data_IF_293452213446
#
_entry.id   IF_293452213446
#
_cell.length_a   1.000
_cell.length_b   1.000
_cell.length_c   1.000
_cell.angle_alpha   90.00
_cell.angle_beta   90.00
_cell.angle_gamma   90.00
#
_symmetry.space_group_name_H-M   'P 1'
#
loop_
_entity.id
_entity.type
_entity.pdbx_description
1 polymer ?
#
# COMPACT_ATOMS: atom_id res chain seq x y z
N UNK A 1 18.53 -6.06 -10.14
CA UNK A 1 17.47 -5.10 -10.64
C UNK A 1 16.19 -5.33 -9.66
N UNK A 2 16.67 -4.73 -7.99
CA UNK A 2 15.48 -4.76 -7.24
C UNK A 2 16.30 -3.83 -6.24
N UNK A 3 16.11 -2.62 -6.60
CA UNK A 3 17.26 -1.38 -5.47
C UNK A 3 15.81 -0.64 -4.94
N UNK A 4 14.96 -1.32 -4.52
CA UNK A 4 13.81 -0.06 -3.37
C UNK A 4 13.73 -1.76 -3.00
N UNK A 5 13.39 -1.73 -1.57
CA UNK A 5 13.01 -2.33 -0.35
C UNK A 5 12.43 -3.10 -0.95
N UNK A 6 11.66 -4.33 -0.75
CA UNK A 6 10.91 -5.22 -1.16
C UNK A 6 9.28 -5.02 0.13
N UNK A 7 10.00 -4.76 0.83
CA UNK A 7 9.06 -4.35 1.79
C UNK A 7 7.76 -3.45 1.53
N UNK A 8 7.46 -2.48 0.61
CA UNK A 8 6.73 -1.47 0.63
C UNK A 8 5.90 -2.34 -0.66
N UNK A 9 6.14 -2.83 -1.83
CA UNK A 9 5.67 -3.76 -2.63
C UNK A 9 4.39 -4.74 -1.71
N UNK A 10 5.25 -5.61 -0.70
CA UNK A 10 4.48 -6.46 0.48
C UNK A 10 3.42 -5.77 0.97
N UNK A 11 3.18 -4.65 1.99
CA UNK A 11 2.53 -3.75 2.31
C UNK A 11 1.40 -3.18 1.82
N UNK A 12 1.84 -2.75 0.36
CA UNK A 12 0.66 -2.46 -0.92
C UNK A 12 -0.34 -3.28 -1.21
N UNK A 13 -0.12 -4.15 -0.85
CA UNK A 13 -1.34 -5.99 -1.71
C UNK A 13 -2.42 -5.54 -0.75
N UNK A 14 -2.38 -5.63 0.28
CA UNK A 14 -4.21 -5.23 0.83
C UNK A 14 -4.87 -4.30 0.25
N UNK A 15 -4.26 -3.19 -0.37
CA UNK A 15 -4.62 -2.26 -0.73
C UNK A 15 -5.30 -2.65 -2.10
N UNK A 16 -4.36 -3.26 -2.60
CA UNK A 16 -5.32 -3.90 -4.32
C UNK A 16 -7.04 -4.83 -3.79
N UNK A 17 -5.96 -5.29 -3.06
CA UNK A 17 -7.13 -7.09 -2.66
C UNK A 17 -8.40 -6.43 -1.93
N UNK A 18 -8.30 -5.22 -0.82
CA UNK A 18 -9.22 -5.06 -0.09
C UNK A 18 -10.41 -4.21 -1.32
N UNK A 19 -9.95 -3.01 -2.17
CA UNK A 19 -10.25 -2.13 -3.22
C UNK A 19 -11.17 -3.17 -4.43
N UNK A 20 -10.37 -4.36 -4.75
CA UNK A 20 -11.31 -5.42 -5.61
C UNK A 20 -12.42 -5.84 -5.53
N UNK A 21 -12.06 -6.59 -4.42
CA UNK A 21 -13.17 -7.33 -3.55
C UNK A 21 -14.67 -6.80 -3.41
N UNK A 22 -15.01 -5.71 -3.30
CA UNK A 22 -16.34 -5.25 -3.63
C UNK A 22 -16.84 -5.64 -4.92
N UNK A 23 -16.27 -4.99 -6.05
CA UNK A 23 -16.53 -4.94 -7.47
C UNK A 23 -16.80 -6.72 -7.66
N UNK A 24 -15.93 -7.32 -7.35
CA UNK A 24 -15.81 -8.95 -7.68
C UNK A 24 -17.10 -9.48 -6.87
N UNK A 25 -17.27 -8.99 -5.80
CA UNK A 25 -18.52 -9.83 -4.94
C UNK A 25 -19.45 -9.57 -5.63
N UNK A 26 -20.02 -8.31 -6.22
CA UNK A 26 -21.35 -7.18 -6.96
C UNK A 26 -21.28 -8.09 -8.07
N UNK A 27 -19.87 -8.03 -8.96
CA UNK A 27 -20.19 -8.63 -9.88
C UNK A 27 -20.42 -10.21 -10.30
N UNK A 28 -19.81 -11.34 -9.39
CA UNK A 28 -20.40 -12.65 -9.51
C UNK A 28 -21.59 -12.77 -8.55
N UNK A 29 -21.94 -11.87 -7.32
CA UNK A 29 -23.32 -12.13 -7.08
C UNK A 29 -24.58 -11.50 -8.38
N UNK A 30 -24.13 -10.43 -9.43
CA UNK A 30 -24.89 -10.81 -10.37
C UNK A 30 -25.12 -11.43 -11.72
N UNK A 31 -24.16 -12.15 -11.80
CA UNK A 31 -23.42 -13.23 -13.03
C UNK A 31 -25.01 -14.19 -11.97
N UNK A 32 -24.57 -15.05 -10.68
CA UNK A 32 -24.92 -15.58 -10.13
C UNK A 32 -26.75 -15.48 -10.18
N UNK A 33 -27.37 -14.24 -9.67
CA UNK A 33 -28.31 -14.10 -9.72
C UNK A 33 -29.24 -14.09 -11.32
N UNK A 34 -28.26 -13.99 -12.37
CA UNK A 34 -28.61 -13.83 -14.02
C UNK A 34 -28.80 -15.28 -14.17
N UNK A 35 -28.50 -16.22 -13.27
CA UNK A 35 -27.90 -17.88 -13.67
C UNK A 35 -26.87 -17.83 -14.90
N UNK A 36 -26.10 -16.66 -15.00
CA UNK A 36 -24.97 -16.55 -16.28
C UNK A 36 -24.20 -18.05 -15.39
N UNK A 37 -23.59 -17.42 -14.12
CA UNK A 37 -22.25 -18.43 -13.37
C UNK A 37 -22.96 -19.26 -11.99
N UNK A 38 -22.28 -20.53 -11.91
CA UNK A 38 -22.68 -21.49 -11.07
C UNK A 38 -22.64 -20.49 -9.56
N UNK A 39 -23.94 -21.04 -8.52
CA UNK A 39 -22.85 -20.91 -6.97
C UNK A 39 -22.01 -21.05 -6.93
N UNK A 40 -20.81 -21.94 -7.15
CA UNK A 40 -19.68 -22.25 -6.54
C UNK A 40 -18.62 -21.37 -6.97
N UNK A 41 -19.12 -20.87 -8.07
CA UNK A 41 -17.75 -19.11 -8.02
C UNK A 41 -17.85 -18.58 -7.52
N UNK A 42 -18.79 -18.78 -6.28
CA UNK A 42 -18.80 -17.44 -5.03
C UNK A 42 -17.23 -17.90 -3.84
N UNK A 43 -16.27 -19.02 -4.75
CA UNK A 43 -15.53 -18.98 -3.63
C UNK A 43 -14.18 -18.81 -4.57
N UNK A 44 -14.01 -18.11 -4.99
CA UNK A 44 -13.55 -16.84 -5.54
C UNK A 44 -13.47 -15.39 -4.68
N UNK A 45 -14.85 -15.42 -4.49
CA UNK A 45 -15.09 -14.33 -3.34
C UNK A 45 -14.37 -14.44 -1.99
N UNK A 46 -14.60 -15.96 -1.65
CA UNK A 46 -13.87 -16.30 -0.53
C UNK A 46 -12.10 -16.17 0.09
N UNK A 47 -11.96 -17.06 -1.45
CA UNK A 47 -10.15 -17.07 -1.42
C UNK A 47 -9.61 -15.51 -1.77
N UNK A 48 -10.41 -14.63 -1.94
CA UNK A 48 -9.92 -13.54 -2.21
C UNK A 48 -10.07 -12.74 -0.93
N UNK A 49 -11.62 -12.98 0.10
CA UNK A 49 -11.36 -12.46 1.26
C UNK A 49 -10.37 -12.80 2.48
N UNK A 50 -9.81 -14.26 1.86
CA UNK A 50 -8.45 -14.64 2.84
C UNK A 50 -7.21 -14.02 2.59
N UNK A 51 -7.00 -13.83 0.76
CA UNK A 51 -5.86 -13.15 0.38
C UNK A 51 -5.58 -11.99 0.97
N UNK A 52 -6.86 -11.39 0.87
CA UNK A 52 -6.50 -10.00 1.19
C UNK A 52 -6.34 -9.77 3.06
N UNK A 53 -7.36 -10.76 3.88
CA UNK A 53 -6.61 -10.56 5.56
C UNK A 53 -5.28 -11.35 5.50
N UNK A 54 -4.83 -12.31 5.30
CA UNK A 54 -3.33 -12.76 5.06
C UNK A 54 -2.78 -11.24 4.60
N UNK A 55 -2.38 -10.88 3.62
CA UNK A 55 -1.85 -9.95 3.04
C UNK A 55 -1.95 -8.86 4.29
N UNK A 56 -3.19 -8.36 4.80
CA UNK A 56 -3.06 -7.27 5.79
C UNK A 56 -2.59 -7.68 7.26
N UNK A 57 -2.23 -8.92 7.76
CA UNK A 57 -1.32 -9.21 8.52
C UNK A 57 0.02 -9.02 8.32
N UNK A 58 0.40 -9.93 7.49
CA UNK A 58 1.18 -9.43 6.80
C UNK A 58 2.15 -8.35 6.88
N UNK A 59 1.23 -7.19 6.41
CA UNK A 59 1.37 -5.67 6.05
C UNK A 59 1.72 -4.85 7.75
N UNK A 60 0.71 -5.65 8.48
CA UNK A 60 0.66 -4.75 9.94
C UNK A 60 2.03 -5.67 10.38
N UNK A 61 2.39 -6.85 10.41
CA UNK A 61 3.50 -7.06 11.21
C UNK A 61 5.04 -6.41 10.51
N UNK A 62 4.76 -6.09 9.38
CA UNK A 62 5.60 -5.74 8.55
C UNK A 62 5.63 -3.96 9.08
N UNK A 63 4.59 -3.43 9.05
CA UNK A 63 4.77 -2.18 9.67
C UNK A 63 5.44 -2.11 10.77
N UNK A 64 5.26 -2.62 12.14
CA UNK A 64 5.59 -3.01 13.16
C UNK A 64 7.01 -2.47 13.15
N UNK A 65 7.60 -3.56 12.40
CA UNK A 65 9.29 -4.07 12.71
C UNK A 65 10.09 -2.71 11.81
N UNK A 66 9.47 -1.21 11.31
CA UNK A 66 9.65 -0.33 10.60
C UNK A 66 9.48 1.06 11.44
N UNK A 67 8.43 0.55 12.47
CA UNK A 67 8.04 1.88 13.69
C UNK A 67 9.35 2.35 13.84
N UNK A 68 10.08 1.72 14.98
CA UNK A 68 11.43 1.76 15.83
C UNK A 68 12.22 2.58 14.92
N UNK A 69 12.41 2.58 13.66
CA UNK A 69 13.05 3.39 12.56
C UNK A 69 12.68 4.91 12.41
N UNK A 70 11.42 4.80 12.46
CA UNK A 70 10.40 6.32 11.66
C UNK A 70 10.46 6.98 13.39
N UNK A 71 10.15 6.70 14.28
CA UNK A 71 10.12 7.31 15.51
C UNK A 71 11.18 7.86 15.83
N UNK A 72 12.43 7.83 15.04
CA UNK A 72 13.50 8.73 14.99
C UNK A 72 13.38 10.09 14.68
N UNK A 73 12.38 10.24 13.84
CA UNK A 73 12.07 11.39 12.87
C UNK A 73 10.84 11.88 12.84
N UNK A 74 9.97 11.19 13.26
CA UNK A 74 8.45 11.30 13.12
C UNK A 74 8.02 10.94 14.67
N UNK A 75 7.22 12.23 14.99
CA UNK A 75 6.37 11.86 16.48
C UNK A 75 5.46 10.32 16.35
N UNK A 76 5.61 9.69 17.56
CA UNK A 76 5.04 8.55 18.32
C UNK A 76 3.72 8.92 17.64
N UNK A 77 2.88 10.05 18.17
CA UNK A 77 1.21 9.50 17.99
C UNK A 77 0.41 9.89 16.68
N UNK A 78 1.64 10.72 15.80
CA UNK A 78 1.33 10.22 13.76
C UNK A 78 1.49 8.69 13.81
N UNK A 79 2.61 7.87 13.87
CA UNK A 79 2.73 6.65 13.72
C UNK A 79 1.53 5.99 14.26
N UNK A 80 1.18 5.82 15.60
CA UNK A 80 0.49 5.38 15.96
C UNK A 80 -1.02 5.29 15.69
N UNK A 81 -1.26 6.62 14.80
CA UNK A 81 -2.69 6.99 14.34
C UNK A 81 -2.76 6.18 12.70
N UNK A 82 -1.69 6.06 12.29
CA UNK A 82 -1.79 5.55 11.12
C UNK A 82 -1.29 4.19 11.15
N UNK A 83 -0.72 3.36 12.16
CA UNK A 83 -1.25 1.79 12.52
C UNK A 83 -2.53 1.64 12.73
N UNK A 84 -3.29 2.40 13.85
CA UNK A 84 -4.51 1.90 14.23
C UNK A 84 -5.11 1.70 13.17
N UNK A 85 -5.12 2.52 12.37
CA UNK A 85 -5.61 2.86 10.74
C UNK A 85 -5.67 1.11 10.10
N UNK A 86 -4.37 0.59 9.80
CA UNK A 86 -3.95 -0.03 9.84
C UNK A 86 -4.25 -1.78 10.40
N UNK A 87 -4.47 -1.52 11.81
CA UNK A 87 -4.89 -3.02 12.00
C UNK A 87 -6.52 -3.21 11.94
N UNK A 88 -7.29 -1.97 12.03
CA UNK A 88 -8.53 -2.12 11.53
C UNK A 88 -8.57 -3.27 10.37
N UNK A 89 -7.73 -3.28 9.20
CA UNK A 89 -7.82 -3.91 8.01
C UNK A 89 -7.93 -5.28 8.06
N UNK A 90 -7.55 -5.89 8.70
CA UNK A 90 -7.29 -7.45 9.13
C UNK A 90 -8.50 -7.96 9.82
N UNK A 91 -8.71 -6.90 10.70
CA UNK A 91 -10.24 -7.25 11.27
C UNK A 91 -11.10 -7.20 10.43
N UNK A 92 -11.49 -6.50 9.80
CA UNK A 92 -12.03 -6.18 8.83
C UNK A 92 -12.12 -7.30 7.38
N UNK A 93 -11.56 -7.56 7.32
CA UNK A 93 -11.01 -8.51 6.25
C UNK A 93 -11.19 -10.19 6.59
N UNK A 94 -10.83 -10.30 8.14
CA UNK A 94 -11.48 -11.58 8.70
C UNK A 94 -13.09 -11.53 8.12
N UNK A 95 -13.63 -10.39 9.32
CA UNK A 95 -15.05 -10.07 9.52
C UNK A 95 -15.96 -10.75 7.67
N UNK A 96 -15.45 -10.06 6.75
CA UNK A 96 -15.58 -10.39 5.16
C UNK A 96 -15.72 -11.92 4.73
N UNK A 97 -14.30 -12.35 5.34
CA UNK A 97 -14.17 -13.77 4.83
C UNK A 97 -14.90 -14.69 5.92
N UNK A 98 -15.44 -14.67 7.12
CA UNK A 98 -16.56 -15.45 7.69
C UNK A 98 -17.62 -14.87 7.07
N UNK A 99 -18.60 -14.08 6.55
CA UNK A 99 -19.92 -14.15 5.83
C UNK A 99 -19.23 -14.10 4.79
N UNK A 100 -18.58 -14.16 3.61
CA UNK A 100 -18.22 -14.94 2.45
C UNK A 100 -18.15 -16.65 2.53
N UNK A 101 -17.74 -17.18 3.94
CA UNK A 101 -18.19 -18.83 4.03
C UNK A 101 -19.84 -18.80 4.25
N UNK A 102 -20.63 -18.16 4.45
CA UNK A 102 -21.58 -17.94 5.16
C UNK A 102 -22.26 -18.01 3.69
N UNK A 103 -22.09 -17.08 2.96
CA UNK A 103 -22.31 -17.00 1.29
C UNK A 103 -22.01 -18.27 0.53
N UNK A 104 -21.41 -19.02 0.49
CA UNK A 104 -21.09 -20.47 0.54
C UNK A 104 -21.97 -21.85 0.67
N UNK A 105 -22.11 -21.96 1.80
CA UNK A 105 -23.01 -23.00 2.44
C UNK A 105 -24.89 -22.78 2.01
N UNK A 106 -24.96 -21.49 1.87
CA UNK A 106 -26.56 -21.30 1.91
C UNK A 106 -26.85 -21.60 0.73
N UNK A 107 -27.70 -22.30 -0.03
CA UNK A 107 -28.31 -22.87 -1.32
C UNK A 107 -29.28 -21.12 -2.08
N UNK A 108 -29.60 -20.37 -1.36
CA UNK A 108 -30.31 -19.54 -1.70
C UNK A 108 -30.08 -17.93 -1.15
N UNK A 109 -28.95 -17.49 -0.97
CA UNK A 109 -27.93 -16.99 -0.33
C UNK A 109 -27.83 -15.39 -0.85
N UNK A 110 -28.66 -15.29 -2.06
CA UNK A 110 -29.06 -14.11 -2.88
C UNK A 110 -28.62 -12.81 -1.91
N UNK A 111 -29.09 -12.27 -0.81
CA UNK A 111 -29.22 -11.54 0.21
C UNK A 111 -28.21 -11.39 0.77
N UNK A 112 -27.29 -12.63 1.13
CA UNK A 112 -26.55 -12.50 1.94
C UNK A 112 -25.17 -12.26 1.20
N UNK A 113 -25.18 -12.53 0.20
CA UNK A 113 -23.74 -12.38 -0.95
C UNK A 113 -24.11 -10.89 -1.58
N UNK A 114 -24.98 -10.30 -1.28
CA UNK A 114 -25.68 -8.74 -1.59
C UNK A 114 -25.08 -8.21 -0.19
N UNK A 115 -25.99 -7.87 1.01
CA UNK A 115 -25.08 -8.14 1.95
C UNK A 115 -23.51 -7.84 2.01
N UNK A 116 -22.57 -8.86 2.06
CA UNK A 116 -21.26 -9.28 1.86
C UNK A 116 -20.63 -8.04 0.86
N UNK A 117 -21.30 -7.98 -0.15
CA UNK A 117 -21.08 -7.00 -1.12
C UNK A 117 -21.06 -5.26 -1.09
N UNK A 118 -22.22 -5.23 0.02
CA UNK A 118 -21.93 -3.84 -0.39
C UNK A 118 -21.19 -3.65 1.29
N UNK A 119 -21.14 -4.35 2.00
CA UNK A 119 -20.33 -4.36 3.76
C UNK A 119 -18.86 -4.17 3.09
N UNK A 120 -18.53 -4.96 2.09
CA UNK A 120 -16.84 -4.78 1.54
C UNK A 120 -16.92 -3.51 0.64
N UNK A 121 -17.53 -2.79 -0.10
CA UNK A 121 -17.88 -1.37 0.18
C UNK A 121 -17.68 -0.23 0.81
N UNK A 122 -18.20 -0.61 1.98
CA UNK A 122 -18.07 0.02 3.51
C UNK A 122 -16.42 -0.14 3.82
N UNK A 123 -16.20 -1.49 3.74
CA UNK A 123 -15.05 -2.04 4.06
C UNK A 123 -13.80 -1.01 3.65
N UNK A 124 -13.58 -0.63 2.59
CA UNK A 124 -13.18 0.74 2.06
C UNK A 124 -12.53 1.87 2.87
N UNK A 125 -13.53 2.25 3.63
CA UNK A 125 -13.15 3.10 4.81
C UNK A 125 -11.64 3.26 5.40
N UNK A 126 -11.28 1.96 5.99
CA UNK A 126 -10.22 1.82 6.48
C UNK A 126 -9.22 1.17 5.54
N UNK A 127 -9.17 0.78 4.63
CA UNK A 127 -8.18 1.21 3.31
C UNK A 127 -7.94 2.87 3.09
N UNK A 128 -8.54 3.68 2.88
CA UNK A 128 -8.81 5.08 2.66
C UNK A 128 -8.13 5.74 3.30
N UNK A 129 -8.11 5.33 5.03
CA UNK A 129 -8.07 6.25 6.36
C UNK A 129 -6.79 5.66 6.09
N UNK A 130 -6.12 4.47 6.34
CA UNK A 130 -4.37 4.34 6.04
C UNK A 130 -3.61 4.57 4.98
N UNK A 131 -4.52 5.09 3.83
CA UNK A 131 -4.03 6.00 2.83
C UNK A 131 -3.67 6.98 2.60
N UNK A 132 -4.43 7.30 3.81
CA UNK A 132 -4.68 9.11 3.68
C UNK A 132 -3.65 9.45 4.82
N UNK A 133 -3.44 9.00 6.05
CA UNK A 133 -2.31 8.92 7.21
C UNK A 133 -0.96 8.50 6.38
N UNK A 134 -0.92 7.45 5.60
CA UNK A 134 0.18 6.86 5.09
C UNK A 134 0.89 8.05 4.32
N UNK A 135 0.39 8.88 3.32
CA UNK A 135 0.42 10.18 2.89
C UNK A 135 1.14 11.20 3.60
N UNK A 136 0.40 11.27 4.64
CA UNK A 136 0.51 12.28 5.67
C UNK A 136 2.18 11.96 6.38
N UNK A 137 2.20 10.64 6.84
CA UNK A 137 3.79 10.41 7.64
C UNK A 137 4.85 10.61 6.00
N UNK A 138 4.38 10.03 4.71
CA UNK A 138 5.60 10.34 3.91
C UNK A 138 5.79 12.01 3.49
N UNK A 139 4.54 12.31 3.64
CA UNK A 139 4.12 13.99 2.52
C UNK A 139 4.67 15.02 3.67
N UNK A 140 3.80 14.68 4.86
CA UNK A 140 4.17 15.97 5.30
C UNK A 140 4.91 16.04 7.20
N UNK A 141 5.48 14.83 7.11
CA UNK A 141 5.94 14.74 8.26
C UNK A 141 7.91 13.68 7.95
N UNK A 142 7.79 13.37 6.83
CA UNK A 142 8.77 12.79 6.38
C UNK A 142 9.60 11.72 6.38
N UNK A 143 8.20 10.41 6.95
CA UNK A 143 8.78 9.59 7.36
C UNK A 143 9.66 8.62 6.47
N UNK A 144 9.82 9.21 4.97
CA UNK A 144 10.51 8.19 4.02
C UNK A 144 12.06 8.65 4.54
N UNK A 145 12.53 9.68 4.92
CA UNK A 145 13.89 9.88 5.39
C UNK A 145 14.50 8.83 6.22
N UNK A 146 13.80 8.65 7.16
CA UNK A 146 14.30 6.78 8.14
C UNK A 146 15.70 6.04 7.00
N UNK A 147 14.43 6.15 5.78
CA UNK A 147 14.68 4.78 4.86
C UNK A 147 16.14 5.23 4.07
N UNK A 148 16.26 6.33 4.34
CA UNK A 148 17.66 7.01 3.49
C UNK A 148 19.04 6.54 4.05
N UNK A 149 20.31 6.21 3.22
CA UNK A 149 21.26 5.80 3.65
C UNK A 149 22.06 7.29 4.52
N UNK A 150 22.44 7.41 5.07
CA UNK A 150 23.49 8.62 6.39
C UNK A 150 24.04 9.47 5.36
N UNK A 151 24.26 9.39 5.02
CA UNK A 151 25.02 10.41 3.72
C UNK A 151 24.19 11.12 2.82
N UNK A 152 22.85 10.61 2.75
CA UNK A 152 21.65 11.38 1.75
C UNK A 152 20.64 12.48 3.03
N UNK A 153 20.42 11.52 4.14
CA UNK A 153 19.73 12.05 5.06
C UNK A 153 20.76 13.53 5.31
N UNK A 154 21.73 13.31 5.47
CA UNK A 154 22.93 14.75 5.71
C UNK A 154 22.69 15.56 4.76
N UNK A 155 22.82 15.22 3.52
CA UNK A 155 22.65 15.76 2.27
C UNK A 155 20.82 16.62 2.21
N UNK A 156 20.13 15.85 2.66
CA UNK A 156 18.18 16.47 2.31
C UNK A 156 18.25 17.39 3.45
N UNK A 157 19.04 16.90 4.90
CA UNK A 157 19.42 18.46 6.41
C UNK A 157 19.76 19.36 5.23
N UNK A 158 21.06 19.55 5.03
CA UNK A 158 21.98 20.39 4.77
C UNK A 158 21.47 21.59 3.58
N UNK A 159 20.31 20.61 3.23
CA UNK A 159 19.75 21.65 1.59
C UNK A 159 21.11 21.31 0.73
N UNK A 160 21.32 20.36 0.36
CA UNK A 160 22.64 20.09 -0.24
C UNK A 160 22.33 19.56 -1.69
N UNK A 161 21.30 18.36 -1.39
CA UNK A 161 20.37 17.81 -2.49
C UNK A 161 20.43 18.16 -3.96
N UNK A 162 19.60 19.30 -3.86
CA UNK A 162 19.43 20.14 -5.16
C UNK A 162 21.07 20.96 -5.80
N UNK A 163 21.90 20.84 -4.83
CA UNK A 163 23.01 21.80 -5.01
C UNK A 163 23.99 20.62 -5.66
N UNK A 164 23.48 19.59 -5.83
CA UNK A 164 24.93 18.65 -6.97
C UNK A 164 24.87 18.27 -7.99
N UNK A 165 23.40 18.60 -8.46
CA UNK A 165 23.12 18.42 -9.89
C UNK A 165 23.83 19.35 -10.93
N UNK A 166 24.29 20.22 -10.25
CA UNK A 166 24.52 21.69 -11.39
C UNK A 166 26.00 21.56 -11.59
N UNK A 167 26.60 20.86 -10.79
CA UNK A 167 28.13 21.11 -10.94
C UNK A 167 29.22 20.08 -11.60
N UNK A 168 28.18 19.13 -12.32
CA UNK A 168 28.93 18.22 -13.46
C UNK A 168 28.59 18.35 -14.59
N UNK A 169 28.65 19.42 -15.37
CA UNK A 169 27.97 20.13 -16.61
C UNK A 169 29.55 20.94 -16.80
N UNK A 170 30.33 21.67 -16.12
CA UNK A 170 31.13 22.72 -16.40
C UNK A 170 32.65 22.32 -16.03
N UNK A 171 32.44 20.96 -16.40
CA UNK A 171 34.01 20.33 -16.39
C UNK A 171 34.91 20.10 -17.69
N UNK A 172 34.29 19.99 -18.96
CA UNK A 172 34.61 19.38 -20.12
C UNK A 172 34.89 20.70 -21.17
N UNK A 173 35.16 22.07 -20.96
CA UNK A 173 35.34 23.26 -21.85
C UNK A 173 36.38 23.91 -21.94
N UNK A 174 37.29 23.67 -20.86
CA UNK A 174 38.40 24.26 -20.72
C UNK A 174 39.69 22.97 -21.16
N UNK A 175 39.81 22.31 -22.21
CA UNK A 175 41.16 21.87 -22.95
C UNK A 175 41.59 21.87 -24.10
N UNK A 176 40.83 22.53 -24.89
CA UNK A 176 40.77 22.49 -25.90
C UNK A 176 41.26 24.04 -26.91
N UNK A 177 41.66 24.70 -25.85
CA UNK A 177 42.73 25.83 -26.63
C UNK A 177 43.86 26.25 -26.36
N UNK A 178 44.99 25.44 -26.64
CA UNK A 178 46.19 25.66 -26.99
C UNK A 178 46.88 24.89 -27.83
N UNK A 179 46.18 24.59 -28.74
CA UNK A 179 47.33 24.41 -30.76
C UNK A 179 46.08 25.30 -31.39
N UNK A 180 47.23 26.25 -31.63
CA UNK A 180 47.09 26.41 -32.98
C UNK A 180 47.70 27.59 -33.24
N UNK A 181 49.21 28.38 -32.45
CA UNK A 181 49.90 29.71 -32.75
C UNK A 181 51.76 29.22 -32.89
N UNK A 182 52.22 28.63 -33.37
CA UNK A 182 53.22 28.92 -33.87
C UNK A 182 53.79 28.47 -35.34
N UNK A 183 54.70 29.62 -35.36
CA UNK A 183 55.27 30.06 -36.91
C UNK A 183 56.36 29.21 -37.22
#
# INVERSE_FOLDING_TARGET
MFDLPLHPVVVHFPIVLGALLPFLALLIWWAIKKDLLQQKVWALVTVMALAYGASAIVAVELGEKDEDKVEEIVSERVIETHEEAGEMIPWVAGSLFLVSLAGMVKKNSHSLRLGLAVLSLVALFPLVDAGHTGGELVYQYGAANAHLPTDRQAAVESGKFLASSDKDHDRDKDKDKDKDDDH
#
